data_IF_938961823632
#
_entry.id   IF_938961823632
#
_cell.length_a   1.000
_cell.length_b   1.000
_cell.length_c   1.000
_cell.angle_alpha   90.00
_cell.angle_beta   90.00
_cell.angle_gamma   90.00
#
_symmetry.space_group_name_H-M   'P 1'
#
loop_
_entity.id
_entity.type
_entity.pdbx_description
1 polymer ?
#
# COMPACT_ATOMS: atom_id res chain seq x y z
N UNK A 1 22.64 -32.49 5.31
CA UNK A 1 21.52 -32.18 6.46
C UNK A 1 21.72 -30.27 6.52
N UNK A 2 22.90 -29.82 7.12
CA UNK A 2 23.15 -28.19 7.01
C UNK A 2 22.37 -27.14 6.24
N UNK A 3 22.12 -27.62 4.83
CA UNK A 3 21.83 -26.53 3.79
C UNK A 3 20.03 -26.62 4.10
N UNK A 4 19.80 -27.83 4.31
CA UNK A 4 18.13 -28.29 4.36
C UNK A 4 17.67 -27.06 5.48
N UNK A 5 18.43 -27.25 6.77
CA UNK A 5 18.16 -26.32 7.90
C UNK A 5 17.91 -24.85 7.61
N UNK A 6 19.19 -24.44 6.96
CA UNK A 6 18.78 -22.94 6.38
C UNK A 6 18.24 -22.65 5.71
N UNK A 7 17.51 -23.48 4.45
CA UNK A 7 16.78 -22.84 3.67
C UNK A 7 15.23 -22.98 4.53
N UNK A 8 14.99 -23.77 5.73
CA UNK A 8 13.85 -23.85 6.45
C UNK A 8 14.10 -22.65 7.42
N UNK A 9 15.17 -21.75 8.23
CA UNK A 9 15.50 -20.82 8.59
C UNK A 9 14.99 -19.41 7.76
N UNK A 10 15.28 -19.57 6.40
CA UNK A 10 14.65 -18.48 5.88
C UNK A 10 12.97 -18.28 5.31
N UNK A 11 12.33 -19.47 4.83
CA UNK A 11 11.16 -19.57 4.90
C UNK A 11 10.62 -19.46 6.32
N UNK A 12 10.73 -19.28 7.07
CA UNK A 12 10.09 -19.10 8.53
C UNK A 12 10.25 -17.57 8.86
N UNK A 13 10.95 -16.86 8.20
CA UNK A 13 11.71 -15.69 8.79
C UNK A 13 10.79 -14.10 8.00
N UNK A 14 9.86 -14.51 7.23
CA UNK A 14 8.94 -13.69 6.16
C UNK A 14 7.55 -13.27 7.10
N UNK A 15 6.95 -13.60 8.42
CA UNK A 15 5.61 -13.40 8.65
C UNK A 15 5.39 -12.59 10.00
N UNK A 16 6.88 -11.83 10.81
CA UNK A 16 6.86 -11.27 11.84
C UNK A 16 6.28 -10.20 11.46
N UNK A 17 4.89 -9.43 11.13
CA UNK A 17 4.09 -8.36 11.37
C UNK A 17 3.71 -7.50 12.49
N UNK A 18 5.19 -6.76 13.04
CA UNK A 18 4.94 -5.74 14.04
C UNK A 18 4.29 -4.94 13.78
N UNK A 19 3.34 -5.00 15.16
CA UNK A 19 2.63 -4.04 15.47
C UNK A 19 2.87 -2.52 16.37
N UNK A 20 2.80 -1.55 15.59
CA UNK A 20 3.11 -0.41 15.82
C UNK A 20 2.18 0.69 16.79
N UNK A 21 2.29 1.28 17.23
CA UNK A 21 1.54 2.27 18.08
C UNK A 21 2.05 3.66 18.12
N UNK A 22 1.44 4.35 17.77
CA UNK A 22 1.78 5.97 17.54
C UNK A 22 0.55 6.65 18.63
N UNK A 23 1.34 8.01 19.40
CA UNK A 23 0.15 8.84 20.38
C UNK A 23 1.20 9.72 20.36
N UNK A 24 -0.04 10.81 20.50
CA UNK A 24 0.56 12.50 21.73
C UNK A 24 0.98 12.11 22.51
N UNK A 25 1.23 11.95 23.75
CA UNK A 25 1.01 12.01 25.02
C UNK A 25 1.15 13.74 25.55
N UNK A 26 -0.35 13.32 26.25
CA UNK A 26 -1.31 14.79 26.51
C UNK A 26 -0.31 16.01 27.18
N UNK A 27 0.21 15.10 28.34
CA UNK A 27 1.24 16.25 29.22
C UNK A 27 2.38 17.35 28.52
N UNK A 28 3.30 16.45 27.64
CA UNK A 28 4.11 16.91 26.48
C UNK A 28 3.67 17.74 25.07
N UNK A 29 2.66 16.83 24.49
CA UNK A 29 2.45 17.16 23.04
C UNK A 29 3.34 16.62 22.49
N UNK A 30 4.20 15.73 22.71
CA UNK A 30 5.24 15.02 21.76
C UNK A 30 4.79 13.69 21.69
N UNK A 31 5.25 13.54 20.38
CA UNK A 31 4.64 12.01 19.55
C UNK A 31 5.65 11.01 20.18
N UNK A 32 4.74 9.98 20.66
CA UNK A 32 4.97 8.58 20.62
C UNK A 32 5.06 7.25 20.43
N UNK A 33 6.06 6.54 19.88
CA UNK A 33 6.00 5.20 18.65
C UNK A 33 6.59 4.24 19.84
N UNK A 34 5.40 3.14 19.93
CA UNK A 34 5.77 2.02 20.60
C UNK A 34 5.23 0.52 19.96
N UNK A 35 6.22 -0.66 19.84
CA UNK A 35 5.73 -1.84 19.42
C UNK A 35 4.10 -2.28 20.73
N UNK A 36 4.14 -2.18 21.60
CA UNK A 36 3.34 -2.27 22.70
C UNK A 36 1.98 -1.35 22.75
N UNK A 37 1.09 -1.58 22.68
CA UNK A 37 0.33 -1.07 23.05
C UNK A 37 0.28 -0.04 24.66
N UNK A 38 -0.13 1.36 24.81
CA UNK A 38 0.03 2.01 25.63
C UNK A 38 -1.13 1.43 27.11
N UNK A 39 -0.86 1.35 28.14
CA UNK A 39 -1.79 0.85 29.39
C UNK A 39 -3.18 1.21 29.34
N UNK A 40 -3.24 2.67 28.70
CA UNK A 40 -4.88 2.99 28.34
C UNK A 40 -5.61 3.05 27.18
N UNK A 41 -4.83 2.29 26.15
CA UNK A 41 -5.20 2.19 24.87
C UNK A 41 -5.97 0.88 24.98
N UNK A 42 -6.86 -0.11 26.11
CA UNK A 42 -7.80 -0.91 26.43
C UNK A 42 -8.33 -0.43 27.68
N UNK A 43 -8.38 0.57 28.15
CA UNK A 43 -8.85 0.98 29.29
C UNK A 43 -10.78 1.30 28.86
N UNK A 44 -11.62 1.27 29.75
CA UNK A 44 -12.86 2.21 29.54
C UNK A 44 -12.58 3.75 29.53
N UNK A 45 -11.85 4.72 30.08
CA UNK A 45 -11.95 5.71 30.08
C UNK A 45 -11.56 6.16 28.88
N UNK A 46 -10.54 5.40 27.86
CA UNK A 46 -10.44 6.04 26.70
C UNK A 46 -9.00 6.92 26.54
N UNK A 47 -8.29 7.18 25.90
CA UNK A 47 -7.32 7.90 26.14
C UNK A 47 -6.74 8.70 24.53
N UNK A 48 -6.02 9.60 24.30
CA UNK A 48 -5.40 10.23 22.91
C UNK A 48 -5.55 9.55 21.95
N UNK A 49 -5.80 10.05 20.89
CA UNK A 49 -5.73 9.35 19.57
C UNK A 49 -4.47 8.70 19.21
N UNK A 50 -4.72 7.37 18.71
CA UNK A 50 -3.55 6.28 18.46
C UNK A 50 -3.89 5.84 17.16
N UNK A 51 -2.61 6.14 16.37
CA UNK A 51 -2.66 5.50 15.15
C UNK A 51 -1.73 3.96 15.23
N UNK A 52 -1.82 3.03 14.48
CA UNK A 52 -1.91 1.24 14.75
C UNK A 52 -1.34 1.27 13.25
N UNK A 53 -0.02 1.07 13.00
CA UNK A 53 0.79 0.26 11.55
C UNK A 53 0.75 -1.09 11.82
N UNK A 54 0.29 -1.48 11.06
CA UNK A 54 0.17 -2.57 10.71
C UNK A 54 -0.15 -3.77 9.18
N UNK A 55 0.57 -4.65 9.08
CA UNK A 55 0.74 -5.00 7.81
C UNK A 55 0.66 -3.99 6.66
N UNK A 56 1.70 -3.13 6.88
CA UNK A 56 1.66 -1.79 6.13
C UNK A 56 0.61 -0.73 6.12
N UNK A 57 -0.39 -0.99 6.73
CA UNK A 57 -1.53 -0.14 6.58
C UNK A 57 -1.40 0.35 8.29
N UNK A 58 -1.64 2.01 7.92
CA UNK A 58 -2.58 2.73 8.59
C UNK A 58 -3.60 2.73 9.38
N UNK A 59 -3.88 2.42 10.84
CA UNK A 59 -5.23 2.00 11.14
C UNK A 59 -5.26 3.31 12.29
N UNK A 60 -6.35 4.34 12.01
CA UNK A 60 -6.76 5.21 13.36
C UNK A 60 -7.70 4.54 14.32
N UNK A 61 -7.09 4.17 15.39
CA UNK A 61 -8.10 3.65 15.94
C UNK A 61 -8.12 4.55 17.69
N UNK A 62 -9.05 5.76 17.72
CA UNK A 62 -9.29 6.33 17.63
C UNK A 62 -10.90 6.36 18.41
N UNK A 63 -10.61 5.93 19.86
CA UNK A 63 -12.37 5.25 20.14
C UNK A 63 -13.06 6.08 20.27
N UNK A 64 -13.91 6.76 18.77
CA UNK A 64 -15.22 7.31 18.92
C UNK A 64 -16.00 6.49 19.42
N UNK A 65 -16.73 7.12 20.20
CA UNK A 65 -18.50 6.59 20.94
C UNK A 65 -19.28 6.79 19.97
N UNK A 66 -19.55 5.80 19.28
CA UNK A 66 -20.79 5.80 18.50
C UNK A 66 -21.81 5.01 19.96
N UNK A 67 -22.94 5.72 18.86
CA UNK A 67 -24.32 5.20 19.63
C UNK A 67 -24.51 3.62 18.93
N UNK A 68 -25.13 2.63 19.42
CA UNK A 68 -25.71 1.18 19.19
C UNK A 68 -26.27 1.57 17.66
N UNK A 69 -27.12 2.24 17.47
CA UNK A 69 -27.69 2.34 16.20
C UNK A 69 -26.04 2.58 15.24
N UNK A 70 -25.72 3.49 15.20
CA UNK A 70 -24.79 3.47 14.25
C UNK A 70 -23.80 2.96 14.60
N UNK A 71 -23.16 2.03 15.54
CA UNK A 71 -22.80 1.01 15.33
C UNK A 71 -22.93 -0.54 14.54
N UNK A 72 -24.33 -1.07 14.48
CA UNK A 72 -25.08 -1.13 13.39
C UNK A 72 -24.89 -1.43 12.10
N UNK A 73 -25.29 0.05 11.68
CA UNK A 73 -24.84 0.34 10.45
C UNK A 73 -23.53 0.19 9.94
N UNK A 74 -22.22 0.55 10.48
CA UNK A 74 -21.37 0.75 10.55
C UNK A 74 -20.89 -0.79 10.11
N UNK A 75 -21.61 -1.37 10.69
CA UNK A 75 -21.37 -2.88 10.56
C UNK A 75 -21.92 -3.74 9.28
N UNK A 76 -23.01 -3.41 8.88
CA UNK A 76 -23.56 -3.50 7.77
C UNK A 76 -22.95 -3.39 6.65
N UNK A 77 -22.07 -1.86 6.51
CA UNK A 77 -21.64 -1.29 5.71
C UNK A 77 -20.20 -1.93 5.35
N UNK A 78 -19.62 -2.09 6.21
CA UNK A 78 -18.37 -2.86 6.33
C UNK A 78 -18.49 -4.78 5.74
N UNK A 79 -19.68 -5.23 5.64
CA UNK A 79 -20.26 -6.22 5.31
C UNK A 79 -20.49 -5.97 3.82
N UNK A 80 -21.00 -5.39 3.64
CA UNK A 80 -21.40 -5.00 2.02
C UNK A 80 -20.32 -4.88 1.00
N UNK A 81 -19.08 -3.92 1.75
CA UNK A 81 -17.53 -3.73 1.57
C UNK A 81 -16.79 -4.55 1.00
N UNK A 82 -16.60 -5.70 2.36
CA UNK A 82 -16.15 -7.04 2.09
C UNK A 82 -16.80 -8.15 0.66
N UNK A 83 -18.14 -7.92 0.52
CA UNK A 83 -18.68 -8.42 -0.42
C UNK A 83 -18.12 -7.94 -2.17
N UNK A 84 -18.42 -6.39 -2.28
CA UNK A 84 -17.30 -5.84 -3.36
C UNK A 84 -16.15 -5.75 -3.61
N UNK A 85 -15.32 -6.05 -2.77
CA UNK A 85 -14.33 -6.06 -2.79
C UNK A 85 -13.81 -7.37 -2.64
N UNK A 86 -14.34 -8.43 -2.39
CA UNK A 86 -14.39 -9.79 -2.95
C UNK A 86 -14.59 -9.99 -4.57
N UNK A 87 -15.35 -8.91 -5.09
CA UNK A 87 -16.22 -9.15 -6.45
C UNK A 87 -14.83 -9.02 -7.42
N UNK A 88 -14.16 -7.65 -6.76
CA UNK A 88 -12.88 -7.00 -7.73
C UNK A 88 -12.22 -8.19 -7.79
N UNK A 89 -12.04 -8.30 -6.29
CA UNK A 89 -10.52 -9.45 -6.27
C UNK A 89 -10.75 -10.53 -7.17
N UNK A 90 -12.21 -10.62 -7.51
CA UNK A 90 -12.14 -12.19 -8.49
C UNK A 90 -12.52 -11.85 -9.88
N UNK A 91 -13.03 -10.32 -9.67
CA UNK A 91 -12.46 -9.89 -11.58
C UNK A 91 -11.28 -9.79 -11.85
N UNK A 92 -10.32 -9.54 -10.76
CA UNK A 92 -9.21 -9.12 -11.00
C UNK A 92 -8.45 -10.46 -11.24
N UNK A 93 -8.54 -11.42 -10.83
CA UNK A 93 -8.08 -12.99 -10.60
C UNK A 93 -8.56 -13.50 -12.29
N UNK A 94 -9.51 -13.62 -12.41
CA UNK A 94 -10.10 -14.03 -13.76
C UNK A 94 -9.66 -13.10 -15.34
N UNK A 95 -9.55 -11.97 -15.06
CA UNK A 95 -8.47 -11.05 -15.87
C UNK A 95 -7.11 -11.32 -15.87
N UNK A 96 -6.53 -11.30 -14.98
CA UNK A 96 -5.00 -12.22 -14.55
C UNK A 96 -4.67 -13.62 -15.46
N UNK A 97 -5.73 -14.31 -15.24
CA UNK A 97 -5.97 -15.98 -15.71
C UNK A 97 -6.09 -15.78 -17.38
N UNK A 98 -6.90 -14.78 -18.07
CA UNK A 98 -7.14 -14.49 -19.19
C UNK A 98 -6.00 -14.20 -20.07
N UNK A 99 -5.32 -13.16 -19.41
CA UNK A 99 -4.24 -13.05 -19.72
C UNK A 99 -2.75 -13.55 -19.74
N UNK A 100 -2.77 -14.71 -18.88
CA UNK A 100 -1.61 -15.93 -18.87
C UNK A 100 -2.12 -16.67 -19.95
N UNK A 101 -3.14 -17.06 -20.53
CA UNK A 101 -3.84 -18.26 -21.15
C UNK A 101 -3.17 -17.44 -22.92
N UNK A 102 -3.64 -16.13 -22.64
CA UNK A 102 -3.04 -15.51 -24.18
C UNK A 102 -1.57 -15.40 -24.58
N UNK A 103 -1.00 -15.42 -23.27
CA UNK A 103 0.63 -15.14 -23.72
C UNK A 103 1.33 -16.46 -23.78
N UNK A 104 0.66 -17.62 -22.98
CA UNK A 104 1.03 -19.32 -22.97
C UNK A 104 0.57 -19.49 -24.79
N UNK A 105 -0.35 -19.36 -25.47
CA UNK A 105 -0.68 -19.23 -26.93
C UNK A 105 0.09 -18.64 -27.66
N UNK A 106 0.59 -17.44 -27.21
CA UNK A 106 1.52 -16.31 -27.93
C UNK A 106 2.91 -16.63 -28.12
N UNK A 107 3.61 -17.61 -26.99
CA UNK A 107 4.64 -18.27 -27.22
C UNK A 107 4.75 -19.67 -28.10
N UNK A 108 3.81 -20.43 -27.81
CA UNK A 108 3.49 -21.47 -28.44
C UNK A 108 3.48 -21.35 -30.06
N UNK A 109 2.75 -20.68 -30.72
CA UNK A 109 2.96 -19.89 -32.11
C UNK A 109 4.29 -19.22 -32.50
N UNK A 110 5.33 -18.38 -31.62
CA UNK A 110 6.69 -18.58 -31.71
C UNK A 110 7.72 -18.97 -31.66
N UNK A 111 7.22 -20.27 -30.95
CA UNK A 111 8.25 -21.47 -30.86
C UNK A 111 8.80 -22.46 -32.48
N UNK A 112 7.60 -22.08 -33.65
CA UNK A 112 8.11 -22.68 -34.80
C UNK A 112 9.05 -22.05 -35.48
N UNK A 113 9.55 -21.09 -35.13
CA UNK A 113 10.35 -20.50 -35.74
C UNK A 113 12.02 -21.12 -35.05
N UNK A 114 12.15 -22.44 -35.18
CA UNK A 114 13.87 -23.06 -34.66
C UNK A 114 14.96 -22.04 -36.01
N UNK A 115 15.84 -21.48 -34.94
CA UNK A 115 16.85 -20.42 -35.66
C UNK A 115 17.72 -21.67 -35.69
N UNK A 116 17.97 -21.58 -36.78
CA UNK A 116 19.43 -22.27 -37.41
C UNK A 116 20.31 -22.41 -35.92
N UNK A 117 20.57 -23.98 -35.94
CA UNK A 117 21.67 -24.48 -35.09
C UNK A 117 22.83 -24.10 -35.50
N UNK A 118 23.06 -22.80 -34.76
CA UNK A 118 24.45 -22.35 -34.83
C UNK A 118 25.36 -23.31 -33.73
N UNK A 119 26.20 -24.43 -33.48
CA UNK A 119 26.65 -25.07 -32.86
C UNK A 119 27.86 -24.24 -32.10
N UNK A 120 27.69 -23.50 -31.09
CA UNK A 120 29.09 -22.69 -30.92
C UNK A 120 29.68 -23.98 -29.58
N UNK A 121 30.80 -23.77 -29.69
CA UNK A 121 31.23 -25.05 -28.84
C UNK A 121 31.17 -24.30 -27.10
N UNK A 122 30.43 -25.68 -26.40
CA UNK A 122 30.78 -25.12 -24.89
C UNK A 122 32.15 -25.53 -24.35
N UNK A 123 32.88 -23.66 -24.39
CA UNK A 123 34.35 -24.04 -23.29
C UNK A 123 33.81 -24.59 -21.74
N UNK A 124 34.48 -25.59 -21.60
CA UNK A 124 34.23 -26.18 -20.04
C UNK A 124 34.81 -24.76 -18.95
N UNK A 125 34.39 -24.28 -18.91
CA UNK A 125 34.73 -23.25 -17.52
C UNK A 125 35.01 -24.05 -16.43
N UNK A 126 36.04 -24.40 -15.88
CA UNK A 126 36.23 -24.94 -14.79
C UNK A 126 36.27 -24.69 -13.40
N UNK A 127 35.30 -25.06 -12.38
CA UNK A 127 35.02 -24.36 -11.06
C UNK A 127 36.55 -24.23 -10.41
N UNK A 128 36.22 -23.24 -9.65
CA UNK A 128 37.27 -22.84 -9.04
C UNK A 128 36.55 -22.32 -7.80
N UNK A 129 36.49 -23.12 -7.36
CA UNK A 129 36.29 -23.38 -5.25
C UNK A 129 37.18 -22.05 -4.86
N UNK A 130 37.16 -21.05 -4.47
CA UNK A 130 37.47 -20.99 -2.81
C UNK A 130 37.40 -19.28 -2.60
N UNK A 131 36.88 -19.45 -1.34
CA UNK A 131 37.47 -18.12 -0.11
C UNK A 131 36.65 -17.03 -0.04
N UNK A 132 36.05 -16.71 0.92
CA UNK A 132 36.25 -15.34 1.63
C UNK A 132 35.09 -14.18 1.59
N UNK A 133 33.94 -14.21 2.46
CA UNK A 133 33.13 -13.32 2.44
C UNK A 133 33.86 -11.82 2.28
N UNK A 134 32.90 -10.86 1.70
CA UNK A 134 33.17 -9.83 2.39
C UNK A 134 31.23 -9.40 2.60
N UNK A 135 31.65 -8.75 4.06
CA UNK A 135 30.54 -8.08 4.58
C UNK A 135 30.02 -6.98 3.35
N UNK A 136 29.21 -7.10 2.50
CA UNK A 136 28.44 -5.76 1.42
C UNK A 136 26.90 -5.38 2.20
N UNK A 137 27.78 -4.05 2.53
CA UNK A 137 26.62 -3.16 2.64
C UNK A 137 27.07 -2.75 1.25
N UNK A 138 25.42 -2.76 0.66
CA UNK A 138 24.83 -2.89 -0.69
C UNK A 138 25.16 -1.17 -1.15
N UNK A 139 26.45 -0.74 -1.28
CA UNK A 139 26.74 0.69 -1.88
C UNK A 139 26.51 0.00 -3.36
N UNK A 140 25.14 1.01 -3.86
CA UNK A 140 24.72 0.89 -5.26
C UNK A 140 26.08 1.61 -5.75
N UNK A 141 27.06 1.03 -6.52
CA UNK A 141 27.80 2.02 -7.52
C UNK A 141 27.01 2.36 -8.13
N UNK A 142 26.52 3.04 -8.58
CA UNK A 142 26.66 4.15 -9.79
C UNK A 142 27.68 4.32 -10.79
N UNK A 143 27.72 4.06 -12.12
CA UNK A 143 28.63 3.96 -12.77
C UNK A 143 29.49 5.65 -12.79
N UNK A 144 30.28 5.85 -12.48
CA UNK A 144 30.76 7.45 -12.11
C UNK A 144 31.12 7.43 -13.58
N UNK A 145 30.72 8.47 -14.66
CA UNK A 145 31.30 8.47 -15.44
C UNK A 145 30.24 9.18 -16.57
N UNK A 146 30.66 9.97 -18.02
CA UNK A 146 29.57 10.14 -18.71
C UNK A 146 28.34 9.79 -18.74
N UNK A 147 28.36 7.71 -18.95
CA UNK A 147 27.13 7.49 -18.93
C UNK A 147 26.09 7.20 -17.75
N UNK A 148 26.44 7.51 -16.62
CA UNK A 148 25.55 7.87 -15.37
C UNK A 148 25.11 8.80 -15.54
N UNK A 149 25.39 10.06 -15.88
CA UNK A 149 25.21 11.66 -15.94
C UNK A 149 23.95 11.35 -17.08
N UNK A 150 23.95 10.93 -18.06
CA UNK A 150 22.87 10.62 -19.03
C UNK A 150 21.89 10.00 -18.68
N UNK A 151 21.82 8.69 -17.78
CA UNK A 151 21.00 8.16 -17.19
C UNK A 151 20.22 8.90 -16.42
N UNK A 152 20.70 9.53 -14.90
CA UNK A 152 20.45 10.90 -14.27
C UNK A 152 19.42 11.67 -15.09
N UNK A 153 20.51 11.74 -15.84
CA UNK A 153 19.26 13.06 -16.99
C UNK A 153 17.98 12.56 -17.63
N UNK A 154 18.03 11.47 -17.68
CA UNK A 154 16.75 10.57 -18.34
C UNK A 154 15.82 10.36 -17.40
N UNK A 155 16.45 9.86 -16.59
CA UNK A 155 15.21 9.47 -14.88
C UNK A 155 14.92 11.03 -14.16
N UNK A 156 15.62 12.05 -14.45
CA UNK A 156 14.98 13.08 -14.00
C UNK A 156 13.64 14.00 -15.19
N UNK A 157 14.19 13.51 -16.13
CA UNK A 157 13.19 13.97 -17.79
C UNK A 157 12.40 13.03 -17.07
N UNK A 158 11.78 11.65 -17.05
CA UNK A 158 11.01 11.04 -17.23
C UNK A 158 9.78 11.46 -15.61
N UNK A 159 11.18 11.75 -14.62
CA UNK A 159 9.78 11.82 -13.24
C UNK A 159 9.34 13.25 -13.85
N UNK A 160 9.83 14.10 -14.34
CA UNK A 160 9.44 15.69 -14.76
C UNK A 160 7.93 14.95 -15.72
N UNK A 161 8.03 14.51 -16.46
CA UNK A 161 6.97 13.86 -17.76
C UNK A 161 5.72 13.81 -16.68
N UNK A 162 5.92 12.64 -15.74
CA UNK A 162 4.93 11.92 -15.41
C UNK A 162 4.59 12.95 -14.23
N UNK A 163 5.40 14.16 -13.12
CA UNK A 163 4.70 15.29 -12.11
C UNK A 163 3.40 15.70 -12.97
N UNK A 164 4.06 16.35 -14.40
CA UNK A 164 2.91 17.04 -15.61
C UNK A 164 1.84 16.56 -15.82
N UNK A 165 2.15 14.85 -15.92
CA UNK A 165 1.13 14.18 -16.43
C UNK A 165 0.19 14.02 -15.79
N UNK A 166 0.19 13.87 -13.88
CA UNK A 166 -0.44 13.77 -12.41
C UNK A 166 -0.73 15.41 -12.29
N UNK A 167 -0.43 15.99 -12.71
CA UNK A 167 -0.83 17.63 -12.21
C UNK A 167 -1.92 17.89 -13.45
N UNK A 168 -2.22 17.28 -14.86
CA UNK A 168 -3.28 17.44 -15.74
C UNK A 168 -4.46 16.09 -15.41
N UNK A 169 -3.90 15.29 -14.61
CA UNK A 169 -5.27 14.38 -14.48
C UNK A 169 -5.56 14.76 -13.55
N UNK A 170 -4.84 15.37 -12.20
CA UNK A 170 -5.90 16.26 -11.10
C UNK A 170 -6.60 17.55 -11.21
N UNK A 171 -5.95 18.23 -12.17
CA UNK A 171 -7.12 19.26 -12.84
C UNK A 171 -8.23 18.95 -13.73
N UNK A 172 -7.94 18.20 -14.03
CA UNK A 172 -9.32 17.31 -15.10
C UNK A 172 -9.96 16.35 -14.05
N UNK A 173 -9.89 15.98 -13.02
CA UNK A 173 -10.61 15.86 -11.93
C UNK A 173 -11.46 16.71 -11.23
N UNK A 174 -10.63 17.89 -11.08
CA UNK A 174 -11.66 19.03 -10.20
C UNK A 174 -12.00 19.80 -11.31
N UNK A 175 -11.91 20.00 -12.45
CA UNK A 175 -12.85 20.64 -13.63
C UNK A 175 -13.88 19.72 -13.38
N UNK A 176 -14.13 18.71 -14.12
CA UNK A 176 -14.84 17.43 -14.06
C UNK A 176 -15.90 17.45 -12.80
N UNK A 177 -15.20 17.51 -11.62
CA UNK A 177 -16.60 18.03 -10.28
C UNK A 177 -16.57 19.42 -10.25
N UNK A 178 -16.17 20.68 -10.73
CA UNK A 178 -16.76 21.83 -10.50
C UNK A 178 -17.76 21.49 -11.67
N UNK A 179 -17.91 21.39 -12.99
CA UNK A 179 -18.78 20.81 -13.98
C UNK A 179 -20.11 19.93 -13.46
N UNK A 180 -20.40 19.91 -12.31
CA UNK A 180 -21.91 19.39 -11.79
C UNK A 180 -22.17 20.73 -10.91
N UNK A 181 -22.48 21.31 -11.23
CA UNK A 181 -23.08 22.88 -10.62
C UNK A 181 -24.24 22.47 -9.25
N UNK A 182 -24.30 22.89 -8.14
CA UNK A 182 -25.07 22.41 -7.03
C UNK A 182 -26.59 22.59 -7.59
N UNK A 183 -27.62 21.20 -7.14
CA UNK A 183 -28.64 21.82 -7.41
C UNK A 183 -29.16 22.08 -5.95
N UNK A 184 -29.69 23.27 -6.38
CA UNK A 184 -30.43 24.35 -5.47
C UNK A 184 -30.33 23.63 -4.06
N UNK A 185 -29.66 24.27 -3.26
CA UNK A 185 -30.33 23.85 -1.89
C UNK A 185 -31.33 24.19 -1.05
N UNK A 186 -32.56 23.08 -0.52
CA UNK A 186 -33.87 23.58 -0.36
C UNK A 186 -33.61 24.65 1.05
N UNK A 187 -34.48 25.65 0.53
CA UNK A 187 -34.17 26.78 1.95
C UNK A 187 -34.63 25.88 2.95
N UNK A 188 -33.90 25.56 4.30
CA UNK A 188 -34.29 25.26 5.57
C UNK A 188 -35.04 26.36 6.16
N UNK A 189 -36.50 26.28 6.63
CA UNK A 189 -36.88 27.10 7.36
C UNK A 189 -37.39 26.94 8.51
N UNK A 190 -36.74 28.08 9.29
CA UNK A 190 -36.56 28.16 11.04
C UNK A 190 -37.37 27.38 11.67
N UNK A 191 -36.32 26.77 12.51
CA UNK A 191 -36.63 26.32 13.82
C UNK A 191 -37.28 27.64 14.63
N UNK A 192 -38.73 27.49 14.78
CA UNK A 192 -39.01 28.77 15.90
C UNK A 192 -38.49 28.37 17.03
N UNK A 193 -37.80 28.87 17.93
CA UNK A 193 -37.37 28.44 19.18
C UNK A 193 -38.41 28.88 20.30
N UNK A 194 -38.94 27.66 21.02
CA UNK A 194 -40.35 27.57 22.02
C UNK A 194 -39.66 28.22 23.39
N UNK A 195 -39.56 28.91 24.18
CA UNK A 195 -39.02 29.28 24.86
C UNK A 195 -39.31 28.27 26.32
N UNK A 196 -38.27 28.18 27.16
CA UNK A 196 -37.96 27.34 28.24
C UNK A 196 -39.08 28.03 29.60
N UNK A 197 -39.88 27.19 30.17
CA UNK A 197 -40.41 27.69 31.30
C UNK A 197 -39.61 27.41 32.61
N UNK A 198 -39.36 28.81 33.32
CA UNK A 198 -38.34 28.38 34.58
C UNK A 198 -39.02 27.77 35.79
N UNK A 199 -38.28 26.75 35.95
CA UNK A 199 -38.59 26.09 37.43
C UNK A 199 -39.19 26.94 38.38
N UNK A 200 -40.48 26.48 39.14
CA UNK A 200 -40.55 27.10 40.60
C UNK A 200 -39.85 26.36 41.95
#
# INVERSE_FOLDING_TARGET
>A
MMRLLFIGLILFSSLVHARMYQWIEPDSGTTQLSGKPPAWYRSEEGGPRVFVFEAGRVIDDTTIKVSDRERELLRQRAFIKVEEDEEIARGKLERANKLKEEFDNKSKETSVQEPPSVQEPLEEIEAMESSDAPAVAADLEIPRGEAGDKILEEMRALIAEWEKKQSRSALETIEKSEGLAPETSPANPGISGSPVPAPN
#
